data_IF_949476926695
#
_entry.id   IF_949476926695
#
_cell.length_a   1.000
_cell.length_b   1.000
_cell.length_c   1.000
_cell.angle_alpha   90.00
_cell.angle_beta   90.00
_cell.angle_gamma   90.00
#
_symmetry.space_group_name_H-M   'P 1'
#
loop_
_entity.id
_entity.type
_entity.pdbx_description
1 polymer ?
#
# COMPACT_ATOMS: atom_id res chain seq x y z
N UNK A 1 14.07 11.85 -0.89
CA UNK A 1 13.28 11.28 -1.47
C UNK A 1 13.47 9.95 -1.01
N UNK A 2 12.39 9.77 0.10
CA UNK A 2 12.43 7.95 0.85
C UNK A 2 11.87 7.10 -0.25
N UNK A 3 12.14 6.03 -0.92
CA UNK A 3 11.82 4.80 -1.73
C UNK A 3 11.11 4.18 -0.87
N UNK A 4 9.86 4.13 -0.42
CA UNK A 4 8.75 3.09 0.21
C UNK A 4 8.68 1.92 -0.82
N UNK A 5 9.08 1.02 -0.90
CA UNK A 5 8.33 -0.51 -1.83
C UNK A 5 7.64 -1.11 -0.79
N UNK A 6 7.07 -1.19 -0.65
CA UNK A 6 5.30 -1.90 -0.58
C UNK A 6 5.64 -3.28 -1.32
N UNK A 7 5.72 -4.63 -0.58
CA UNK A 7 5.98 -5.76 -1.14
C UNK A 7 4.86 -6.21 -0.10
N UNK A 8 3.22 -6.70 -0.91
CA UNK A 8 2.68 -7.53 -0.17
C UNK A 8 3.02 -8.79 -0.05
N UNK A 9 3.69 -9.46 0.54
CA UNK A 9 3.85 -10.94 0.43
C UNK A 9 2.31 -11.50 1.23
N UNK A 10 2.03 -12.11 -0.12
CA UNK A 10 0.54 -12.76 0.58
C UNK A 10 1.13 -14.45 0.72
N UNK A 11 0.71 -14.50 2.29
CA UNK A 11 0.91 -15.52 2.86
C UNK A 11 -0.71 -16.62 2.55
N UNK A 12 0.45 -17.65 1.34
CA UNK A 12 -0.29 -18.84 1.48
C UNK A 12 -0.78 -19.50 2.59
N UNK A 13 -1.89 -19.71 3.18
CA UNK A 13 -2.56 -20.82 3.91
C UNK A 13 -2.91 -21.89 2.73
N UNK A 14 -2.48 -23.06 2.93
CA UNK A 14 -2.75 -24.27 2.16
C UNK A 14 -2.91 -24.91 3.91
N UNK A 15 -4.81 -25.23 3.52
CA UNK A 15 -5.32 -26.68 4.38
C UNK A 15 -6.53 -26.49 4.36
N UNK A 16 -7.30 -27.28 3.33
CA UNK A 16 -8.29 -28.27 3.29
C UNK A 16 -9.65 -27.62 3.18
N UNK A 17 -10.66 -27.97 2.01
CA UNK A 17 -12.18 -28.56 1.72
C UNK A 17 -12.79 -28.50 2.65
N UNK A 18 -13.96 -27.60 2.53
CA UNK A 18 -15.45 -28.10 2.55
C UNK A 18 -15.94 -27.45 1.24
N UNK A 19 -16.38 -27.57 0.10
CA UNK A 19 -17.16 -26.90 -0.84
C UNK A 19 -18.68 -27.04 -0.19
N UNK A 20 -19.00 -25.56 -0.23
CA UNK A 20 -20.59 -25.66 -0.17
C UNK A 20 -20.58 -24.60 -1.57
N UNK A 21 -20.49 -24.97 -3.17
CA UNK A 21 -21.17 -24.35 -3.79
C UNK A 21 -22.91 -24.12 -4.11
N UNK A 22 -22.70 -22.56 -3.87
CA UNK A 22 -24.33 -21.93 -4.01
C UNK A 22 -24.21 -20.96 -5.85
N UNK A 23 -24.33 -21.98 -6.61
CA UNK A 23 -24.94 -21.57 -8.11
C UNK A 23 -25.97 -20.76 -7.66
N UNK A 24 -25.84 -19.37 -7.92
CA UNK A 24 -27.24 -18.69 -8.18
C UNK A 24 -26.79 -17.64 -9.73
N UNK A 25 -27.46 -18.86 -10.56
CA UNK A 25 -27.14 -18.84 -11.85
C UNK A 25 -28.60 -17.76 -12.12
N UNK A 26 -28.74 -16.58 -12.40
CA UNK A 26 -29.92 -15.90 -13.25
C UNK A 26 -29.16 -14.93 -14.12
N UNK A 27 -29.61 -15.37 -15.51
CA UNK A 27 -29.68 -14.77 -16.53
C UNK A 27 -29.33 -13.21 -16.56
N UNK A 28 -28.10 -13.16 -17.92
CA UNK A 28 -28.16 -11.37 -18.56
C UNK A 28 -29.11 -11.68 -19.20
N UNK A 29 -30.06 -10.51 -18.64
CA UNK A 29 -31.02 -9.86 -19.55
C UNK A 29 -30.18 -8.44 -20.03
N UNK A 30 -29.79 -8.64 -21.69
CA UNK A 30 -28.99 -7.80 -21.99
C UNK A 30 -30.24 -6.87 -22.70
N UNK A 31 -30.64 -5.86 -21.62
CA UNK A 31 -31.59 -4.96 -22.59
C UNK A 31 -30.82 -3.63 -23.00
N UNK A 32 -30.55 -3.58 -24.08
CA UNK A 32 -29.81 -2.77 -24.94
C UNK A 32 -31.42 -2.22 -25.34
N UNK A 33 -32.24 -1.18 -25.34
CA UNK A 33 -32.68 0.02 -25.91
C UNK A 33 -33.45 0.94 -25.89
N UNK A 34 -33.07 1.96 -24.85
CA UNK A 34 -33.46 3.60 -24.35
C UNK A 34 -33.48 4.13 -25.80
N UNK A 35 -34.68 4.00 -26.04
CA UNK A 35 -35.28 4.93 -27.68
C UNK A 35 -35.95 6.22 -26.97
N UNK A 36 -34.94 7.07 -26.89
CA UNK A 36 -35.65 8.48 -26.40
C UNK A 36 -36.28 9.11 -27.25
N UNK A 37 -37.59 9.25 -27.39
CA UNK A 37 -38.56 9.63 -28.18
C UNK A 37 -40.13 9.61 -27.37
N UNK A 38 -40.39 10.38 -26.79
CA UNK A 38 -41.99 10.63 -26.57
C UNK A 38 -41.62 10.66 -24.84
N UNK A 39 -42.22 11.54 -24.22
CA UNK A 39 -43.20 11.96 -23.21
C UNK A 39 -43.33 13.65 -23.32
N UNK A 40 -44.35 13.78 -24.13
CA UNK A 40 -44.85 14.92 -23.97
C UNK A 40 -44.50 15.93 -22.29
N UNK A 41 -44.30 16.90 -22.35
CA UNK A 41 -44.27 17.76 -21.23
C UNK A 41 -45.86 18.10 -20.99
N UNK A 42 -46.73 17.92 -20.15
CA UNK A 42 -47.79 19.07 -19.82
C UNK A 42 -46.89 20.08 -19.22
N UNK A 43 -47.44 21.08 -20.00
CA UNK A 43 -46.88 22.88 -19.06
C UNK A 43 -47.43 22.74 -17.39
N UNK A 44 -47.30 23.45 -17.02
CA UNK A 44 -47.62 23.56 -15.75
C UNK A 44 -47.29 23.31 -14.33
N UNK A 45 -45.39 23.11 -14.56
CA UNK A 45 -44.82 22.85 -13.02
C UNK A 45 -43.36 23.04 -12.62
N UNK A 46 -43.36 24.55 -12.05
CA UNK A 46 -41.63 24.63 -11.68
C UNK A 46 -41.14 23.33 -10.64
N UNK A 47 -40.55 22.28 -11.13
CA UNK A 47 -39.75 21.75 -10.40
C UNK A 47 -37.99 21.95 -10.87
N UNK A 48 -37.55 22.94 -10.22
CA UNK A 48 -36.08 23.37 -10.03
C UNK A 48 -35.42 22.73 -9.30
N UNK A 49 -35.19 21.47 -10.20
CA UNK A 49 -33.91 20.69 -9.80
C UNK A 49 -32.23 21.54 -9.67
N UNK A 50 -32.66 22.07 -8.95
CA UNK A 50 -30.63 22.76 -8.87
C UNK A 50 -29.66 21.51 -8.84
N UNK A 51 -29.64 20.90 -9.81
CA UNK A 51 -28.48 20.12 -9.90
C UNK A 51 -27.10 21.38 -9.90
N UNK A 52 -26.56 21.16 -8.52
CA UNK A 52 -25.44 21.63 -8.62
C UNK A 52 -24.42 20.68 -8.84
N UNK A 53 -24.17 20.64 -10.05
CA UNK A 53 -22.91 19.62 -10.17
C UNK A 53 -22.36 20.03 -9.47
N UNK A 54 -21.00 19.28 -8.80
CA UNK A 54 -20.13 19.55 -7.58
C UNK A 54 -19.24 19.55 -8.61
N UNK A 55 -18.61 20.93 -9.46
CA UNK A 55 -17.26 21.19 -9.92
C UNK A 55 -16.24 20.77 -9.58
N UNK A 56 -15.63 19.83 -9.19
CA UNK A 56 -14.01 19.42 -8.99
C UNK A 56 -13.08 20.61 -8.93
N UNK A 57 -13.24 21.56 -7.99
CA UNK A 57 -12.21 22.65 -8.35
C UNK A 57 -10.48 22.05 -8.24
N UNK A 58 -9.81 22.48 -8.99
CA UNK A 58 -8.72 22.46 -9.09
C UNK A 58 -8.35 23.43 -8.47
N UNK A 59 -6.92 22.73 -7.24
CA UNK A 59 -6.36 23.73 -6.51
C UNK A 59 -5.30 24.44 -6.87
N UNK A 60 -4.61 23.77 -7.84
CA UNK A 60 -3.53 24.05 -8.63
C UNK A 60 -3.07 24.74 -9.85
N UNK A 61 -4.49 24.57 -10.54
CA UNK A 61 -5.11 25.94 -11.79
C UNK A 61 -5.87 27.18 -10.88
N UNK A 62 -6.17 26.75 -9.86
CA UNK A 62 -7.18 28.00 -9.26
C UNK A 62 -6.07 29.23 -9.04
N UNK A 63 -6.74 30.62 -9.34
CA UNK A 63 -6.01 31.97 -9.14
C UNK A 63 -6.06 32.23 -8.20
N UNK A 64 -4.56 33.00 -7.15
CA UNK A 64 -4.50 33.03 -5.90
C UNK A 64 -5.80 33.87 -5.08
N UNK A 65 -5.97 35.12 -6.10
CA UNK A 65 -7.15 35.91 -5.18
C UNK A 65 -8.45 35.12 -5.42
N UNK A 66 -9.18 34.16 -6.32
CA UNK A 66 -9.63 33.19 -6.32
C UNK A 66 -9.68 32.75 -5.09
N UNK A 67 -8.57 31.40 -5.11
CA UNK A 67 -8.29 30.65 -4.02
C UNK A 67 -8.06 31.36 -2.67
N UNK A 68 -7.88 32.74 -1.91
CA UNK A 68 -8.01 33.51 -1.03
C UNK A 68 -9.80 34.32 -0.52
N UNK A 69 -10.45 34.25 -2.09
CA UNK A 69 -11.94 34.28 -1.61
C UNK A 69 -12.57 32.95 -1.58
N UNK A 70 -12.21 32.14 -1.72
CA UNK A 70 -12.88 30.72 -1.27
C UNK A 70 -12.60 30.94 0.12
N UNK A 71 -11.00 30.50 0.62
CA UNK A 71 -11.08 30.29 2.00
C UNK A 71 -11.55 31.39 2.96
N UNK A 72 -11.84 32.65 2.42
CA UNK A 72 -12.32 33.61 3.43
C UNK A 72 -13.79 33.13 3.69
N UNK A 73 -14.50 32.66 2.25
CA UNK A 73 -15.84 32.17 2.56
C UNK A 73 -16.50 30.85 3.34
N UNK A 74 -15.01 30.05 3.04
CA UNK A 74 -15.34 29.04 3.97
C UNK A 74 -14.67 29.33 5.54
N UNK A 75 -14.09 30.44 5.88
CA UNK A 75 -14.18 30.92 7.16
C UNK A 75 -15.68 31.64 7.90
N UNK A 76 -16.08 32.42 7.45
CA UNK A 76 -17.04 33.35 7.13
C UNK A 76 -18.33 32.11 7.44
N UNK A 77 -18.73 31.14 6.45
CA UNK A 77 -19.70 30.66 6.36
C UNK A 77 -19.26 28.94 6.42
N UNK A 78 -19.17 29.02 8.11
CA UNK A 78 -18.43 27.08 7.77
C UNK A 78 -19.96 25.98 8.17
N UNK A 79 -19.42 25.10 6.82
CA UNK A 79 -20.20 24.59 6.53
C UNK A 79 -21.16 24.03 7.80
N UNK A 80 -22.26 23.78 7.26
CA UNK A 80 -23.40 22.87 8.75
C UNK A 80 -23.13 21.87 8.46
N UNK A 81 -22.66 21.45 9.38
CA UNK A 81 -22.41 19.77 9.87
C UNK A 81 -23.74 19.28 9.55
N UNK A 82 -24.36 18.49 8.74
CA UNK A 82 -25.62 18.20 8.05
C UNK A 82 -25.99 17.25 9.49
N UNK A 83 -27.45 17.41 10.30
CA UNK A 83 -27.82 16.90 11.20
C UNK A 83 -27.69 15.79 11.24
N UNK A 84 -27.48 14.54 12.76
CA UNK A 84 -27.08 13.18 13.10
C UNK A 84 -28.35 12.24 12.36
N UNK A 85 -29.08 12.32 11.60
CA UNK A 85 -30.26 11.88 11.51
C UNK A 85 -29.75 11.35 9.73
N UNK A 86 -30.44 10.03 9.68
CA UNK A 86 -30.77 9.15 8.47
C UNK A 86 -31.70 10.59 7.47
N UNK A 87 -31.37 10.86 6.28
CA UNK A 87 -32.12 11.63 5.54
C UNK A 87 -33.15 11.19 4.81
N UNK A 88 -33.59 9.87 5.46
CA UNK A 88 -34.78 9.02 4.42
C UNK A 88 -35.97 9.03 6.06
N UNK A 89 -37.21 9.06 5.76
CA UNK A 89 -38.49 9.08 6.34
C UNK A 89 -38.09 7.71 8.13
N UNK A 90 -37.90 7.96 8.88
CA UNK A 90 -38.08 7.09 9.91
C UNK A 90 -39.22 5.97 9.39
N UNK A 91 -38.10 4.68 9.56
CA UNK A 91 -38.59 3.55 9.40
C UNK A 91 -39.00 2.75 8.10
N UNK A 92 -38.43 3.54 6.91
CA UNK A 92 -38.52 3.55 5.99
C UNK A 92 -37.00 2.31 5.76
N UNK A 93 -37.21 1.82 4.46
CA UNK A 93 -36.20 1.03 4.54
C UNK A 93 -34.90 1.13 4.11
N UNK A 94 -34.90 2.52 3.39
CA UNK A 94 -33.98 3.35 3.22
C UNK A 94 -33.09 3.84 4.67
N UNK A 95 -34.01 4.06 5.29
CA UNK A 95 -33.70 5.01 6.91
C UNK A 95 -32.95 3.64 7.38
N UNK A 96 -33.35 2.26 7.74
CA UNK A 96 -33.22 1.47 8.49
C UNK A 96 -31.54 0.77 7.51
N UNK A 97 -31.32 1.07 6.05
CA UNK A 97 -30.10 0.77 5.65
C UNK A 97 -29.04 1.71 6.11
N UNK A 98 -29.63 2.95 6.17
CA UNK A 98 -28.90 3.81 6.17
C UNK A 98 -28.11 3.83 8.21
N UNK A 99 -28.91 3.75 8.72
CA UNK A 99 -28.38 3.26 10.31
C UNK A 99 -27.68 2.18 10.47
N UNK A 100 -28.36 0.73 9.49
CA UNK A 100 -27.14 0.18 9.32
C UNK A 100 -25.69 0.31 9.09
N UNK A 101 -25.36 1.30 7.96
CA UNK A 101 -24.24 1.60 7.60
C UNK A 101 -23.56 2.21 8.39
N UNK A 102 -24.25 3.17 9.28
CA UNK A 102 -23.72 4.31 10.02
C UNK A 102 -23.24 3.16 10.99
N UNK A 103 -23.71 2.66 11.65
CA UNK A 103 -23.19 1.64 13.09
C UNK A 103 -21.98 0.23 12.26
N UNK A 104 -22.11 0.42 11.20
CA UNK A 104 -21.03 -0.58 10.35
C UNK A 104 -19.56 0.07 10.76
N UNK A 105 -19.96 1.84 9.97
CA UNK A 105 -18.76 2.34 10.18
C UNK A 105 -18.25 3.05 11.33
N UNK A 106 -18.55 2.98 12.40
CA UNK A 106 -19.05 3.43 13.55
C UNK A 106 -18.40 2.14 14.39
N UNK A 107 -18.58 1.32 14.38
CA UNK A 107 -17.84 0.13 14.95
C UNK A 107 -16.62 -0.29 14.24
N UNK A 108 -16.62 -0.23 13.04
CA UNK A 108 -15.14 -0.22 11.94
C UNK A 108 -14.20 1.21 12.64
N UNK A 109 -14.72 2.38 13.21
CA UNK A 109 -13.64 3.37 13.53
C UNK A 109 -13.01 3.39 14.65
N UNK A 110 -14.19 2.42 15.42
CA UNK A 110 -13.78 2.11 16.98
C UNK A 110 -12.90 0.81 17.38
N UNK A 111 -13.14 0.25 16.11
CA UNK A 111 -12.11 -0.84 16.00
C UNK A 111 -10.98 -0.61 15.59
N UNK A 112 -10.85 0.64 14.80
CA UNK A 112 -9.80 1.19 14.21
C UNK A 112 -8.96 1.57 15.30
N UNK A 113 -9.66 2.51 15.94
CA UNK A 113 -9.30 3.34 17.47
C UNK A 113 -8.50 2.32 18.29
N UNK A 114 -9.20 1.43 18.34
CA UNK A 114 -8.72 0.15 20.00
C UNK A 114 -7.87 -0.31 19.13
N UNK A 115 -7.74 -0.49 17.85
CA UNK A 115 -6.03 -0.90 17.55
C UNK A 115 -4.82 -0.19 17.30
N UNK A 116 -5.45 1.26 16.93
CA UNK A 116 -4.34 2.04 17.23
C UNK A 116 -3.69 2.16 18.92
N UNK A 117 -5.03 2.52 19.66
CA UNK A 117 -4.09 2.02 21.45
C UNK A 117 -3.63 1.31 21.78
N UNK A 118 -4.19 0.11 21.28
CA UNK A 118 -2.97 -0.86 21.51
C UNK A 118 -1.81 -1.06 20.59
N UNK A 119 -1.47 -0.53 19.76
CA UNK A 119 -0.42 -0.30 19.19
C UNK A 119 0.14 1.27 19.76
N UNK A 120 -0.29 2.11 20.27
CA UNK A 120 0.75 2.94 21.08
C UNK A 120 1.45 2.99 21.50
N UNK A 121 2.02 1.82 22.60
CA UNK A 121 3.10 1.67 23.50
C UNK A 121 3.77 1.33 22.60
N UNK A 122 3.92 0.39 21.52
CA UNK A 122 4.74 -0.47 21.06
C UNK A 122 5.57 0.70 20.26
N UNK A 123 4.34 2.19 19.51
CA UNK A 123 4.95 3.01 18.68
C UNK A 123 5.76 3.68 19.73
N UNK A 124 5.76 4.41 20.82
CA UNK A 124 6.37 4.93 21.47
C UNK A 124 7.86 4.52 21.69
N UNK A 125 7.62 3.17 22.07
CA UNK A 125 9.19 2.57 22.07
C UNK A 125 9.66 2.62 20.80
N UNK A 126 9.25 2.23 20.12
CA UNK A 126 9.59 2.37 18.23
C UNK A 126 10.52 3.55 18.09
N UNK A 127 9.73 4.42 18.53
CA UNK A 127 10.32 5.98 17.77
C UNK A 127 11.39 6.61 18.87
N UNK A 128 11.39 5.80 20.21
CA UNK A 128 12.65 6.15 21.10
C UNK A 128 13.63 5.35 20.47
N UNK A 129 13.60 3.90 20.04
CA UNK A 129 14.56 3.04 19.68
C UNK A 129 15.55 3.72 18.33
N UNK A 130 14.10 4.07 17.68
CA UNK A 130 14.66 4.98 16.29
C UNK A 130 15.66 5.80 17.02
N UNK A 131 15.47 7.06 17.64
CA UNK A 131 15.99 8.23 17.82
C UNK A 131 17.41 7.61 18.66
N UNK A 132 18.07 6.58 19.45
CA UNK A 132 18.86 5.71 19.97
C UNK A 132 19.61 5.45 18.35
N UNK A 133 18.98 4.84 17.77
CA UNK A 133 19.54 4.68 16.68
C UNK A 133 20.22 5.60 15.48
N UNK A 134 19.64 6.43 15.74
CA UNK A 134 19.66 8.19 14.83
C UNK A 134 18.75 7.97 13.43
N UNK A 135 17.79 7.28 13.63
CA UNK A 135 16.96 7.24 12.59
C UNK A 135 15.66 7.96 12.63
N UNK A 136 15.73 9.27 11.87
CA UNK A 136 14.60 9.67 12.10
C UNK A 136 13.39 9.17 10.87
N UNK A 137 12.18 8.96 12.09
CA UNK A 137 10.75 8.00 11.33
C UNK A 137 9.65 8.58 11.89
N UNK A 138 8.72 8.99 11.36
CA UNK A 138 7.64 9.42 11.35
C UNK A 138 6.61 8.38 12.21
N UNK A 139 5.18 8.64 12.99
CA UNK A 139 4.36 8.17 13.64
C UNK A 139 3.65 7.07 12.61
N UNK A 140 3.84 7.90 11.47
CA UNK A 140 3.03 6.89 10.86
C UNK A 140 4.04 5.52 10.00
N UNK A 141 5.08 5.94 9.93
CA UNK A 141 5.83 5.25 9.90
C UNK A 141 5.82 4.35 10.72
N UNK A 142 6.20 4.27 12.11
CA UNK A 142 6.66 3.13 13.15
C UNK A 142 5.52 2.63 12.94
N UNK A 143 4.20 3.16 12.79
CA UNK A 143 2.69 1.74 12.75
C UNK A 143 3.07 1.40 11.58
N UNK A 144 3.48 1.74 10.62
CA UNK A 144 3.88 0.61 9.19
C UNK A 144 4.78 -0.05 9.34
N UNK A 145 5.84 0.01 10.53
CA UNK A 145 6.67 -0.57 10.39
C UNK A 145 6.18 -1.94 11.52
N UNK A 146 5.38 -1.69 12.24
CA UNK A 146 4.75 -2.57 13.07
C UNK A 146 3.59 -3.65 12.65
N UNK A 147 3.00 -2.80 11.49
CA UNK A 147 2.63 -3.84 10.53
C UNK A 147 3.42 -4.90 9.47
N UNK A 148 4.55 -4.85 10.18
CA UNK A 148 5.75 -5.88 8.90
C UNK A 148 5.80 -5.10 7.73
N UNK A 149 5.75 -3.85 7.51
CA UNK A 149 6.45 -2.86 6.40
C UNK A 149 8.06 -2.75 6.85
N UNK A 150 8.61 -2.60 5.86
CA UNK A 150 10.23 -2.57 5.85
C UNK A 150 10.71 -0.95 5.48
N UNK A 151 11.45 -0.39 5.89
CA UNK A 151 12.25 0.84 5.46
C UNK A 151 13.46 0.78 5.59
N UNK A 152 13.71 1.41 3.88
CA UNK A 152 15.14 1.60 3.60
C UNK A 152 16.10 2.55 3.83
N UNK A 153 16.60 3.08 4.33
CA UNK A 153 17.42 4.22 4.78
C UNK A 153 18.91 4.20 4.56
N UNK A 154 19.76 4.40 3.76
CA UNK A 154 21.41 4.22 3.78
C UNK A 154 22.05 3.25 3.11
N UNK A 155 21.12 2.10 2.45
CA UNK A 155 21.55 0.29 2.18
C UNK A 155 21.21 0.01 3.53
N UNK A 156 20.59 0.23 4.73
CA UNK A 156 20.05 -0.25 5.71
C UNK A 156 18.79 -0.61 5.59
N UNK A 157 17.68 -2.12 5.85
CA UNK A 157 16.86 -2.06 6.32
C UNK A 157 15.91 -2.35 7.18
N UNK A 158 15.39 -1.55 8.19
CA UNK A 158 14.57 -1.80 9.19
C UNK A 158 13.39 -2.00 9.25
N UNK A 159 13.37 -3.15 10.40
CA UNK A 159 12.00 -3.32 10.81
C UNK A 159 11.67 -3.36 11.73
N UNK A 160 10.31 -3.70 12.48
CA UNK A 160 9.77 -3.13 13.62
C UNK A 160 9.39 -4.89 14.11
N UNK A 161 10.15 -5.20 15.48
CA UNK A 161 9.54 -6.38 16.13
C UNK A 161 8.20 -5.94 16.46
N UNK A 162 7.49 -6.72 17.07
CA UNK A 162 5.60 -6.74 17.66
C UNK A 162 6.29 -5.82 18.77
N UNK A 163 7.17 -6.19 19.81
CA UNK A 163 7.31 -5.26 21.13
C UNK A 163 7.86 -3.76 20.85
N UNK A 164 7.78 -3.28 19.54
CA UNK A 164 8.36 -1.63 19.59
C UNK A 164 10.14 -1.74 19.26
N UNK A 165 11.03 -2.81 19.21
CA UNK A 165 12.27 -2.48 18.61
C UNK A 165 12.57 -2.44 17.13
N UNK A 166 13.59 -2.09 17.07
CA UNK A 166 14.05 -1.72 15.65
C UNK A 166 15.16 -2.62 15.50
N UNK A 167 14.60 -3.24 14.35
CA UNK A 167 15.63 -4.24 13.92
C UNK A 167 16.30 -3.82 12.60
N UNK A 168 17.42 -4.34 12.62
CA UNK A 168 18.62 -3.62 11.56
C UNK A 168 19.02 -4.41 10.58
N UNK A 169 18.70 -5.14 9.32
CA UNK A 169 19.21 -5.79 8.35
C UNK A 169 20.38 -5.00 7.51
N UNK A 170 21.50 -5.24 7.76
CA UNK A 170 22.87 -4.42 6.82
C UNK A 170 22.50 -5.47 5.49
N UNK A 171 21.92 -4.42 4.38
CA UNK A 171 22.01 -5.26 3.18
C UNK A 171 23.43 -5.99 3.06
N UNK A 172 23.31 -7.09 2.43
CA UNK A 172 24.57 -7.27 1.85
C UNK A 172 24.92 -6.27 0.76
N UNK A 173 26.66 -5.89 1.37
CA UNK A 173 27.09 -4.90 0.31
C UNK A 173 27.03 -6.48 -1.63
N UNK A 174 26.52 -6.07 -2.16
CA UNK A 174 26.72 -6.65 -3.67
C UNK A 174 27.99 -7.44 -3.88
N UNK A 175 29.42 -5.97 -3.85
CA UNK A 175 30.20 -6.25 -4.11
C UNK A 175 31.01 -6.91 -3.14
N UNK A 176 30.71 -7.23 -2.07
CA UNK A 176 31.22 -8.28 -1.15
C UNK A 176 30.37 -9.23 -1.02
N UNK A 177 29.88 -9.73 -1.51
CA UNK A 177 28.94 -11.04 -1.82
C UNK A 177 29.97 -10.92 -3.29
N UNK A 178 30.17 -10.57 -4.47
CA UNK A 178 30.64 -11.18 -5.75
C UNK A 178 32.05 -11.57 -5.61
N UNK A 179 32.80 -10.50 -4.67
CA UNK A 179 33.65 -10.52 -4.40
C UNK A 179 34.03 -11.59 -3.67
N UNK A 180 33.55 -12.15 -2.35
CA UNK A 180 33.23 -13.69 -1.61
C UNK A 180 33.21 -14.56 -2.64
N UNK A 181 32.69 -14.64 -3.46
CA UNK A 181 31.91 -15.67 -4.62
C UNK A 181 33.24 -15.79 -5.87
N UNK A 182 33.76 -14.52 -6.15
CA UNK A 182 34.98 -14.78 -6.58
C UNK A 182 36.11 -15.17 -6.00
N UNK A 183 36.55 -15.16 -4.78
CA UNK A 183 37.46 -15.88 -3.90
C UNK A 183 37.33 -17.20 -4.16
N UNK A 184 35.87 -17.77 -3.73
CA UNK A 184 35.65 -19.09 -3.60
C UNK A 184 35.64 -19.76 -4.37
N UNK A 185 35.74 -19.25 -6.10
CA UNK A 185 35.53 -19.78 -7.25
C UNK A 185 37.18 -19.74 -7.56
N UNK A 186 38.06 -18.72 -6.90
CA UNK A 186 39.36 -19.22 -7.12
C UNK A 186 40.17 -20.25 -6.41
N UNK A 187 39.75 -20.42 -5.07
CA UNK A 187 39.75 -21.20 -4.07
C UNK A 187 40.09 -22.90 -4.28
N UNK A 188 38.64 -22.57 -5.07
CA UNK A 188 38.02 -24.33 -5.31
C UNK A 188 38.85 -24.70 -6.31
N UNK A 189 38.77 -23.83 -7.87
CA UNK A 189 38.61 -24.30 -9.25
C UNK A 189 39.26 -23.52 -9.93
N UNK A 190 40.67 -22.71 -8.91
CA UNK A 190 41.46 -21.72 -9.54
C UNK A 190 41.30 -20.63 -10.70
N UNK A 191 39.66 -20.56 -10.43
CA UNK A 191 39.65 -19.73 -11.51
C UNK A 191 40.10 -17.76 -10.73
N UNK A 192 40.98 -17.24 -11.82
CA UNK A 192 40.83 -15.87 -11.48
C UNK A 192 40.37 -15.03 -12.58
N UNK A 193 39.32 -13.87 -11.72
CA UNK A 193 38.36 -13.07 -12.21
C UNK A 193 39.73 -12.27 -13.28
N UNK A 194 40.79 -11.82 -12.33
CA UNK A 194 41.56 -10.67 -13.72
C UNK A 194 42.28 -11.69 -14.63
N UNK A 195 42.19 -12.44 -14.89
CA UNK A 195 43.05 -13.36 -16.00
C UNK A 195 41.48 -13.87 -16.67
N UNK A 196 40.39 -13.56 -16.17
CA UNK A 196 39.05 -14.07 -16.63
C UNK A 196 39.04 -13.17 -18.11
N UNK A 197 39.44 -11.93 -18.09
CA UNK A 197 39.24 -10.86 -19.26
C UNK A 197 40.57 -10.48 -20.20
N UNK A 198 41.45 -11.82 -19.88
CA UNK A 198 42.38 -11.91 -20.73
C UNK A 198 42.81 -12.92 -21.53
N UNK A 199 41.80 -13.88 -21.18
CA UNK A 199 42.16 -15.72 -21.48
C UNK A 199 40.68 -16.17 -20.66
N UNK A 200 39.37 -15.31 -21.56
CA UNK A 200 37.99 -15.99 -20.83
C UNK A 200 37.84 -17.67 -21.42
N UNK A 201 38.55 -18.10 -22.73
CA UNK A 201 38.35 -19.44 -22.82
C UNK A 201 39.53 -20.36 -22.22
N UNK A 202 40.77 -19.77 -21.87
CA UNK A 202 41.26 -20.83 -20.70
C UNK A 202 40.62 -21.15 -19.48
N UNK A 203 40.00 -19.95 -19.15
CA UNK A 203 39.69 -19.69 -17.56
C UNK A 203 38.64 -20.86 -17.67
N UNK A 204 37.40 -20.42 -18.97
CA UNK A 204 36.26 -21.45 -18.71
C UNK A 204 36.80 -22.94 -19.02
N UNK A 205 37.73 -23.57 -19.60
CA UNK A 205 38.06 -24.82 -19.59
C UNK A 205 38.82 -25.54 -18.19
N UNK A 206 39.48 -24.42 -17.43
CA UNK A 206 39.73 -25.20 -15.90
C UNK A 206 38.33 -25.22 -14.73
N UNK A 207 37.60 -24.46 -15.44
CA UNK A 207 36.12 -24.42 -14.34
C UNK A 207 35.45 -26.01 -15.19
N UNK A 208 35.69 -25.63 -15.97
CA UNK A 208 35.14 -27.57 -16.81
C UNK A 208 35.91 -28.75 -16.27
N UNK A 209 37.62 -28.45 -16.14
CA UNK A 209 38.48 -29.72 -15.69
C UNK A 209 37.74 -29.83 -14.13
N UNK A 210 37.90 -28.45 -13.36
CA UNK A 210 37.80 -28.92 -12.09
C UNK A 210 36.65 -29.28 -11.83
N UNK A 211 35.51 -29.31 -12.45
CA UNK A 211 34.16 -30.18 -12.61
C UNK A 211 34.13 -31.85 -12.93
N UNK A 212 35.02 -31.89 -13.80
CA UNK A 212 34.87 -33.25 -13.82
C UNK A 212 36.14 -34.15 -13.31
N UNK A 213 36.79 -33.47 -12.63
CA UNK A 213 37.85 -34.59 -11.15
C UNK A 213 38.92 -34.54 -12.30
N UNK A 214 39.19 -33.91 -13.29
CA UNK A 214 40.43 -34.46 -14.34
C UNK A 214 41.48 -33.23 -13.84
N UNK A 215 43.01 -33.80 -13.12
CA UNK A 215 44.48 -33.15 -12.95
C UNK A 215 44.60 -32.59 -14.81
N UNK A 216 45.30 -31.39 -14.04
CA UNK A 216 45.61 -30.74 -15.50
C UNK A 216 46.86 -30.84 -15.88
N UNK A 217 47.08 -31.39 -17.01
CA UNK A 217 47.68 -32.06 -18.20
C UNK A 217 48.99 -30.71 -18.37
N UNK A 218 50.06 -31.24 -17.54
CA UNK A 218 51.42 -30.26 -17.81
C UNK A 218 51.37 -30.02 -19.51
#
# INVERSE_FOLDING_TARGET
MINMKTFYTAQKCTECLSSSSVNNSTEDEKITDFSMSEMAVPADGELTTEDSDDEIVDFEDMDQPTRRKLMRRLRETPFKRRQSGSPYEPGSELDVAWRSAVEKTEARSEAEKARRAALAPAVASLLADAVLCSVEISEIQAVSLLMGSRLEIGGKVYRASAGGQLITRQLPDESRMVNKLWERLRENHGIDATRLRFDPVGEYQKMLAGAEGRPPKE
#
